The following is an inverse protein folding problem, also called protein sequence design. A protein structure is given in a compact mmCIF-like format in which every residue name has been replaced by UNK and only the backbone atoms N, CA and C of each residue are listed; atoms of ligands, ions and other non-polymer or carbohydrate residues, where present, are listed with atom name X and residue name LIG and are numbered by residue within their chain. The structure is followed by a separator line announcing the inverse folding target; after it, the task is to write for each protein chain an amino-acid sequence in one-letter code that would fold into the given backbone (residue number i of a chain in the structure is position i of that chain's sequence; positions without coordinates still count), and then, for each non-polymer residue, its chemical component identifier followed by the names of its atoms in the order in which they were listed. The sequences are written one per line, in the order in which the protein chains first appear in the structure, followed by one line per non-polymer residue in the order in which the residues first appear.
data_IF_753029959530
#
_entry.id   IF_753029959530
#
_cell.length_a   1.000
_cell.length_b   1.000
_cell.length_c   1.000
_cell.angle_alpha   90.00
_cell.angle_beta   90.00
_cell.angle_gamma   90.00
#
_symmetry.space_group_name_H-M   'P 1'
#
loop_
_entity.id
_entity.type
_entity.pdbx_description
1 polymer ?
#
# COMPACT_ATOMS: atom_id res chain seq x y z
N UNK A 1 -19.90 7.22 -11.28
CA UNK A 1 -19.72 5.43 -11.09
C UNK A 1 -20.32 4.70 -11.42
N UNK A 2 -19.83 3.46 -11.88
CA UNK A 2 -20.60 2.38 -12.60
C UNK A 2 -20.97 1.66 -11.21
N UNK A 3 -21.70 1.36 -11.07
CA UNK A 3 -21.99 0.48 -9.97
C UNK A 3 -21.12 -1.27 -10.23
N UNK A 4 -20.29 -1.54 -9.55
CA UNK A 4 -19.65 -2.28 -9.25
C UNK A 4 -20.54 -3.57 -8.46
N UNK A 5 -19.71 -4.85 -8.62
CA UNK A 5 -20.62 -6.02 -7.64
C UNK A 5 -19.51 -5.85 -6.34
N UNK A 6 -18.53 -5.23 -6.15
CA UNK A 6 -17.88 -4.76 -4.78
C UNK A 6 -18.85 -4.64 -3.93
N UNK A 7 -19.44 -3.14 -4.47
CA UNK A 7 -20.39 -2.62 -3.71
C UNK A 7 -21.52 -3.50 -2.84
N UNK A 8 -22.33 -4.42 -3.80
CA UNK A 8 -23.19 -5.35 -3.37
C UNK A 8 -22.67 -5.89 -2.34
N UNK A 9 -21.35 -6.69 -2.75
CA UNK A 9 -20.61 -7.64 -1.63
C UNK A 9 -20.26 -6.77 -0.39
N UNK A 10 -19.51 -5.68 -0.55
CA UNK A 10 -19.81 -5.30 0.40
C UNK A 10 -20.92 -4.66 1.79
N UNK A 11 -22.33 -4.86 1.39
CA UNK A 11 -23.28 -4.66 1.81
C UNK A 11 -23.65 -5.77 2.52
N UNK A 12 -23.61 -6.69 1.87
CA UNK A 12 -24.16 -8.04 2.16
C UNK A 12 -23.12 -8.99 3.34
N UNK A 13 -21.83 -8.43 3.09
CA UNK A 13 -20.86 -9.04 4.03
C UNK A 13 -20.41 -8.19 5.43
N UNK A 14 -20.71 -6.64 5.56
CA UNK A 14 -20.82 -5.96 6.04
C UNK A 14 -22.04 -6.54 7.32
N UNK A 15 -23.11 -6.80 6.36
CA UNK A 15 -24.41 -6.96 7.30
C UNK A 15 -24.31 -8.17 7.88
N UNK A 16 -23.94 -9.18 7.16
CA UNK A 16 -23.58 -10.19 8.08
C UNK A 16 -22.23 -10.38 9.05
N UNK A 17 -21.11 -9.71 9.03
CA UNK A 17 -20.70 -9.65 10.02
C UNK A 17 -21.16 -8.52 11.62
N UNK A 18 -21.94 -7.53 11.08
CA UNK A 18 -22.78 -7.16 12.13
C UNK A 18 -23.73 -7.58 12.64
N UNK A 19 -24.12 -8.65 12.16
CA UNK A 19 -26.06 -9.23 12.39
C UNK A 19 -24.75 -10.66 13.24
N UNK A 20 -23.83 -11.04 12.53
CA UNK A 20 -23.11 -12.22 13.82
C UNK A 20 -22.57 -12.05 14.88
N UNK A 21 -22.33 -10.11 14.67
CA UNK A 21 -21.69 -9.81 15.88
C UNK A 21 -22.29 -9.17 17.13
N UNK A 22 -24.20 -8.68 16.74
CA UNK A 22 -25.35 -8.41 17.20
C UNK A 22 -26.19 -9.62 18.38
N UNK A 23 -25.58 -10.67 17.38
CA UNK A 23 -26.02 -12.50 18.18
C UNK A 23 -24.58 -13.00 18.77
N UNK A 24 -23.54 -12.30 18.38
CA UNK A 24 -22.35 -13.37 19.61
C UNK A 24 -22.73 -12.23 20.80
N UNK A 25 -22.76 -10.94 21.00
CA UNK A 25 -22.95 -9.96 22.42
C UNK A 25 -24.09 -9.87 22.91
N UNK A 26 -25.07 -10.01 22.08
CA UNK A 26 -26.30 -10.54 22.72
C UNK A 26 -27.27 -11.62 22.76
N UNK A 27 -27.50 -12.19 23.70
CA UNK A 27 -28.57 -13.07 23.87
C UNK A 27 -27.80 -14.67 23.92
N UNK A 28 -28.73 -15.69 23.43
CA UNK A 28 -28.30 -17.58 23.84
C UNK A 28 -27.22 -17.38 22.90
N UNK A 29 -26.61 -16.47 21.97
CA UNK A 29 -24.92 -17.31 21.41
C UNK A 29 -23.75 -16.52 21.78
N UNK A 30 -24.21 -15.85 22.77
CA UNK A 30 -23.09 -15.23 23.26
C UNK A 30 -21.50 -16.11 23.10
N UNK A 31 -20.27 -15.85 22.93
CA UNK A 31 -19.46 -16.15 23.24
C UNK A 31 -19.40 -17.07 21.56
N UNK A 32 -20.41 -17.61 20.82
CA UNK A 32 -20.21 -19.20 19.86
C UNK A 32 -20.22 -18.37 18.50
N UNK A 33 -20.55 -17.45 18.45
CA UNK A 33 -20.41 -16.41 16.89
C UNK A 33 -18.83 -16.27 16.78
N UNK A 34 -17.55 -16.28 17.12
CA UNK A 34 -16.18 -15.60 17.69
C UNK A 34 -16.02 -15.46 15.86
N UNK A 35 -15.54 -17.31 15.74
CA UNK A 35 -15.21 -17.44 14.32
C UNK A 35 -16.11 -16.83 13.16
N UNK A 36 -17.23 -16.73 13.13
CA UNK A 36 -18.33 -16.11 12.36
C UNK A 36 -17.99 -14.84 11.93
N UNK A 37 -17.97 -13.94 13.44
CA UNK A 37 -17.43 -12.83 13.24
C UNK A 37 -16.10 -12.29 12.97
N UNK A 38 -15.16 -13.07 12.99
CA UNK A 38 -13.67 -13.00 12.63
C UNK A 38 -13.85 -12.76 11.00
N UNK A 39 -14.64 -14.05 10.14
CA UNK A 39 -14.24 -14.61 9.18
C UNK A 39 -15.25 -13.30 8.24
N UNK A 40 -16.33 -13.50 9.06
CA UNK A 40 -17.62 -12.36 8.16
C UNK A 40 -16.51 -11.06 7.86
N UNK A 41 -16.46 -10.36 9.11
CA UNK A 41 -15.78 -9.22 9.10
C UNK A 41 -14.35 -9.03 7.98
N UNK A 42 -13.25 -10.12 8.49
CA UNK A 42 -11.90 -10.13 7.51
C UNK A 42 -12.26 -10.22 6.08
N UNK A 43 -13.16 -10.79 5.70
CA UNK A 43 -13.96 -11.08 4.25
C UNK A 43 -14.39 -9.85 3.73
N UNK A 44 -15.30 -9.51 4.46
CA UNK A 44 -16.00 -8.21 4.06
C UNK A 44 -14.70 -6.64 3.49
N UNK A 45 -13.81 -6.73 4.44
CA UNK A 45 -12.55 -5.55 4.07
C UNK A 45 -12.23 -5.76 2.52
N UNK A 46 -12.24 -6.89 2.04
CA UNK A 46 -12.07 -7.48 0.62
C UNK A 46 -12.59 -6.34 -0.33
N UNK A 47 -13.76 -6.53 -0.70
CA UNK A 47 -14.58 -5.62 -1.00
C UNK A 47 -14.76 -4.20 -1.05
N UNK A 48 -14.99 -4.06 0.54
CA UNK A 48 -14.71 -2.94 1.21
C UNK A 48 -13.53 -1.86 0.48
N UNK A 49 -12.36 -2.41 0.72
CA UNK A 49 -11.00 -1.97 0.29
C UNK A 49 -11.26 -1.57 -1.29
N UNK A 50 -11.66 -2.31 -2.18
CA UNK A 50 -11.65 -2.21 -3.61
C UNK A 50 -12.80 -1.06 -3.88
N UNK A 51 -13.74 -0.73 -2.87
CA UNK A 51 -14.97 0.02 -3.17
C UNK A 51 -14.29 1.44 -2.68
N UNK A 52 -13.29 1.24 -1.43
CA UNK A 52 -12.64 2.44 -1.25
C UNK A 52 -11.45 2.85 -2.04
N UNK A 53 -11.30 2.12 -2.77
CA UNK A 53 -10.17 2.97 -3.80
C UNK A 53 -10.42 3.11 -4.93
N UNK A 54 -12.25 2.36 -5.32
CA UNK A 54 -12.62 3.28 -6.63
C UNK A 54 -13.13 4.25 -6.81
N UNK A 55 -13.58 4.93 -5.30
CA UNK A 55 -13.96 6.31 -5.22
C UNK A 55 -13.07 7.15 -4.75
N UNK A 56 -11.64 6.69 -4.10
CA UNK A 56 -10.28 7.64 -4.13
C UNK A 56 -10.32 7.98 -5.57
N UNK A 57 -10.25 6.96 -6.43
CA UNK A 57 -9.73 7.11 -7.72
C UNK A 57 -10.74 8.27 -8.53
N UNK A 58 -11.92 7.93 -7.94
CA UNK A 58 -13.15 9.04 -8.57
C UNK A 58 -12.80 10.16 -7.79
N UNK A 59 -12.27 10.93 -6.96
CA UNK A 59 -11.65 12.02 -6.41
C UNK A 59 -10.42 12.75 -7.11
N UNK A 60 -9.73 11.95 -7.78
CA UNK A 60 -8.37 12.52 -7.88
C UNK A 60 -8.71 13.55 -9.12
N UNK A 61 -9.53 13.59 -9.65
CA UNK A 61 -9.59 14.89 -10.82
C UNK A 61 -10.09 16.53 -9.91
N UNK A 62 -10.64 16.31 -8.84
CA UNK A 62 -10.71 17.53 -7.68
C UNK A 62 -9.78 17.70 -7.34
N UNK A 63 -8.76 16.78 -6.93
CA UNK A 63 -7.86 17.12 -6.12
C UNK A 63 -6.53 18.07 -6.97
N UNK A 64 -5.57 18.95 -5.71
CA UNK A 64 -4.42 18.97 -6.28
C UNK A 64 -3.69 18.29 -6.27
N UNK A 65 -2.46 17.92 -6.73
CA UNK A 65 -1.30 17.20 -6.99
C UNK A 65 -0.48 16.57 -5.51
N UNK A 66 -0.34 17.46 -4.99
CA UNK A 66 0.04 16.51 -3.46
C UNK A 66 -1.09 16.29 -2.78
N UNK A 67 -2.19 17.22 -2.68
CA UNK A 67 -3.42 16.32 -1.97
C UNK A 67 -4.05 15.27 -2.74
N UNK A 68 -3.64 14.83 -4.29
CA UNK A 68 -3.91 13.24 -4.27
C UNK A 68 -3.04 12.39 -3.76
N UNK A 69 -1.91 12.68 -3.78
CA UNK A 69 -1.05 11.78 -3.31
C UNK A 69 -1.23 11.55 -2.02
N UNK A 70 -1.72 12.73 -1.20
CA UNK A 70 -1.84 12.01 0.69
C UNK A 70 -2.75 11.36 0.66
N UNK A 71 -3.73 11.70 -0.07
CA UNK A 71 -5.07 11.16 -0.33
C UNK A 71 -4.90 9.57 -0.41
N UNK A 72 -4.72 9.81 -2.03
CA UNK A 72 -4.33 7.68 -2.25
C UNK A 72 -3.16 7.21 -0.98
N UNK A 73 -2.53 7.50 -0.68
CA UNK A 73 -1.59 7.13 0.60
C UNK A 73 -2.16 6.82 1.75
N UNK A 74 -3.20 7.71 2.27
CA UNK A 74 -4.06 7.68 3.64
C UNK A 74 -5.19 6.49 3.31
N UNK A 75 -6.12 6.73 1.91
CA UNK A 75 -7.35 6.04 1.95
C UNK A 75 -7.16 4.33 1.01
N UNK A 76 -5.56 4.30 0.47
CA UNK A 76 -5.13 3.57 0.04
C UNK A 76 -4.78 2.29 1.03
N UNK A 77 -4.07 2.50 2.22
CA UNK A 77 -4.02 1.79 3.27
C UNK A 77 -4.69 1.72 4.57
N UNK A 78 -5.82 2.06 4.19
CA UNK A 78 -6.86 2.59 5.06
C UNK A 78 -7.24 0.92 6.42
N UNK A 79 -7.77 -0.21 5.57
CA UNK A 79 -7.41 -1.62 6.78
C UNK A 79 -6.49 -1.42 7.25
N UNK A 80 -5.27 -1.50 7.28
CA UNK A 80 -3.98 -1.55 7.71
C UNK A 80 -3.81 -0.77 8.87
N UNK A 81 -4.76 1.06 8.38
CA UNK A 81 -4.62 1.97 9.62
C UNK A 81 -6.07 1.55 10.59
N UNK A 82 -6.84 0.60 9.91
CA UNK A 82 -7.80 0.40 10.63
C UNK A 82 -7.73 -0.47 11.44
N UNK A 83 -6.91 -1.79 11.26
CA UNK A 83 -6.40 -2.47 11.80
C UNK A 83 -5.42 -2.67 12.91
N UNK A 84 -4.65 -1.87 12.43
CA UNK A 84 -3.66 -0.94 13.33
C UNK A 84 -4.03 -0.43 14.63
N UNK A 85 -4.77 0.59 14.16
CA UNK A 85 -5.56 1.13 15.43
C UNK A 85 -6.39 0.51 15.95
N UNK A 86 -7.40 -0.30 15.62
CA UNK A 86 -7.97 -0.82 16.97
C UNK A 86 -7.27 -2.13 17.62
N UNK A 87 -6.03 -2.31 17.32
CA UNK A 87 -5.15 -3.26 18.02
C UNK A 87 -4.04 -2.71 18.54
N UNK A 88 -4.01 -1.02 18.45
CA UNK A 88 -3.17 -0.43 19.49
C UNK A 88 -4.53 0.04 21.11
N UNK A 89 -5.54 0.38 20.66
CA UNK A 89 -6.79 0.80 21.57
C UNK A 89 -6.91 -0.21 22.39
N UNK A 90 -6.90 -1.78 21.74
CA UNK A 90 -7.06 -3.21 22.65
C UNK A 90 -5.71 -3.41 23.40
N UNK A 91 -4.75 -3.06 22.86
CA UNK A 91 -3.70 -3.05 23.49
C UNK A 91 -3.29 -2.46 25.38
N UNK A 92 -4.14 -1.42 24.85
CA UNK A 92 -3.98 -0.71 26.20
C UNK A 92 -4.66 -0.64 27.08
N UNK A 93 -5.80 -1.16 26.65
CA UNK A 93 -7.07 -2.06 27.59
C UNK A 93 -6.64 -3.20 28.73
N UNK A 94 -5.28 -3.45 28.13
CA UNK A 94 -4.52 -4.69 29.40
C UNK A 94 -3.50 -4.79 29.04
N UNK A 95 -2.66 -5.00 30.33
CA UNK A 95 -1.26 -5.42 30.09
C UNK A 95 -0.79 -6.46 29.45
N UNK A 96 -1.72 -7.50 29.93
CA UNK A 96 -1.53 -8.82 28.94
C UNK A 96 -1.91 -9.21 27.96
N UNK A 97 -2.37 -7.86 26.84
CA UNK A 97 -2.74 -7.77 25.54
C UNK A 97 -1.65 -7.00 25.11
N UNK A 98 -1.15 -6.69 25.90
CA UNK A 98 -0.39 -5.20 24.96
C UNK A 98 0.81 -5.86 23.67
N UNK A 99 1.44 -7.07 24.57
CA UNK A 99 2.67 -7.55 23.49
C UNK A 99 1.97 -8.26 22.64
N UNK A 100 1.25 -8.84 22.90
CA UNK A 100 0.64 -9.88 22.01
C UNK A 100 0.23 -8.74 20.80
N UNK A 101 -0.59 -7.89 20.86
CA UNK A 101 -1.21 -6.91 19.72
C UNK A 101 0.34 -6.29 19.09
N UNK A 102 1.00 -5.94 19.73
CA UNK A 102 1.93 -5.60 19.12
C UNK A 102 3.10 -6.07 18.51
N UNK A 103 3.16 -7.23 19.08
CA UNK A 103 3.64 -8.32 17.70
C UNK A 103 2.64 -8.58 16.42
N UNK A 104 1.37 -8.96 16.55
CA UNK A 104 0.50 -8.87 15.41
C UNK A 104 0.54 -7.37 14.47
N UNK A 105 0.58 -5.70 15.37
CA UNK A 105 0.79 -4.61 14.17
C UNK A 105 2.45 -5.13 13.55
N UNK A 106 3.43 -5.52 14.79
CA UNK A 106 4.64 -5.23 13.72
C UNK A 106 4.87 -6.02 12.22
N UNK A 107 4.05 -7.14 12.64
CA UNK A 107 3.69 -8.41 12.03
C UNK A 107 2.73 -7.99 10.63
N UNK A 108 1.64 -7.10 10.58
CA UNK A 108 0.52 -6.46 9.48
C UNK A 108 1.83 -5.58 8.56
N UNK A 109 2.87 -4.65 9.51
CA UNK A 109 3.00 -3.78 9.14
C UNK A 109 4.62 -4.16 8.09
N UNK A 110 5.08 -4.89 8.21
CA UNK A 110 6.19 -6.14 7.55
C UNK A 110 5.49 -6.62 6.42
N UNK A 111 4.52 -7.18 6.85
CA UNK A 111 3.67 -8.56 5.88
C UNK A 111 3.29 -7.58 4.88
N UNK A 112 2.78 -6.17 5.18
CA UNK A 112 2.30 -5.53 4.15
C UNK A 112 3.07 -5.52 2.95
N UNK A 113 4.40 -5.29 3.57
CA UNK A 113 5.65 -4.87 2.50
C UNK A 113 5.65 -6.25 1.63
N UNK A 114 5.59 -7.15 2.48
CA UNK A 114 6.11 -8.86 2.24
C UNK A 114 5.22 -8.80 0.99
N UNK A 115 3.68 -8.87 1.44
CA UNK A 115 2.60 -9.19 0.74
C UNK A 115 2.77 -8.36 -1.09
N UNK A 116 3.04 -6.95 -1.00
CA UNK A 116 2.90 -6.09 -2.14
C UNK A 116 4.54 -6.54 -2.74
N UNK A 117 4.87 -6.63 -2.31
CA UNK A 117 6.53 -6.95 -3.51
C UNK A 117 6.15 -8.23 -3.74
N UNK A 118 5.87 -9.23 -3.06
CA UNK A 118 5.84 -10.78 -3.80
C UNK A 118 4.66 -11.15 -4.49
N UNK A 119 3.10 -11.01 -3.36
CA UNK A 119 2.32 -11.90 -3.56
C UNK A 119 1.69 -11.00 -5.02
N UNK A 120 1.38 -9.65 -4.18
CA UNK A 120 0.42 -8.53 -5.26
C UNK A 120 1.24 -8.63 -6.65
N UNK A 121 2.78 -8.33 -6.57
CA UNK A 121 3.80 -8.02 -8.01
C UNK A 121 3.81 -9.24 -8.42
N UNK A 122 4.19 -10.28 -7.83
CA UNK A 122 4.33 -11.60 -8.35
C UNK A 122 2.76 -12.23 -9.16
N UNK A 123 1.65 -11.84 -8.63
CA UNK A 123 0.37 -12.58 -9.09
C UNK A 123 0.08 -11.72 -10.78
N UNK A 124 0.45 -10.04 -10.55
CA UNK A 124 0.67 -9.34 -11.46
C UNK A 124 1.32 -9.62 -12.68
N UNK A 125 2.45 -9.95 -12.20
CA UNK A 125 3.67 -10.51 -13.28
C UNK A 125 3.24 -11.53 -13.69
N UNK A 126 3.02 -12.83 -13.22
CA UNK A 126 2.59 -13.91 -13.42
C UNK A 126 1.07 -14.25 -14.91
N UNK A 127 0.09 -13.27 -13.99
CA UNK A 127 -1.24 -12.91 -14.79
C UNK A 127 -0.94 -12.47 -16.66
N UNK A 128 0.02 -11.21 -16.02
CA UNK A 128 0.27 -10.36 -17.66
C UNK A 128 1.18 -11.03 -18.50
N UNK A 129 2.10 -11.96 -17.84
CA UNK A 129 2.93 -12.54 -18.60
C UNK A 129 2.59 -13.80 -19.68
N UNK A 130 1.37 -13.97 -18.47
CA UNK A 130 1.06 -15.21 -19.19
C UNK A 130 0.20 -14.79 -20.57
N UNK A 131 -0.52 -13.75 -20.57
CA UNK A 131 -1.27 -13.30 -21.83
C UNK A 131 -0.04 -12.75 -22.67
N UNK A 132 0.84 -12.10 -22.44
CA UNK A 132 1.13 -11.21 -23.15
C UNK A 132 2.79 -11.38 -23.88
N UNK A 133 2.97 -12.17 -22.83
CA UNK A 133 4.77 -12.82 -22.69
C UNK A 133 5.70 -11.75 -21.86
N UNK A 134 6.95 -11.21 -22.89
CA UNK A 134 7.87 -10.87 -21.86
C UNK A 134 6.84 -9.39 -21.98
N UNK A 135 7.23 -8.57 -21.04
CA UNK A 135 6.64 -6.98 -20.37
C UNK A 135 7.63 -6.00 -20.07
N UNK A 136 7.41 -4.94 -20.31
CA UNK A 136 8.57 -4.02 -20.07
C UNK A 136 7.67 -3.16 -19.43
N UNK A 137 8.94 -2.37 -18.48
CA UNK A 137 8.06 -1.44 -17.55
C UNK A 137 9.11 -0.09 -17.26
N UNK A 138 9.44 1.11 -16.93
CA UNK A 138 10.12 2.68 -16.45
C UNK A 138 11.30 1.66 -15.33
N UNK A 139 12.44 0.92 -15.79
CA UNK A 139 13.46 0.98 -14.92
C UNK A 139 13.74 1.73 -13.88
N UNK A 140 13.93 3.17 -14.34
CA UNK A 140 14.27 4.27 -13.26
C UNK A 140 13.12 4.59 -12.21
N UNK A 141 11.53 4.41 -12.53
CA UNK A 141 10.91 4.44 -11.69
C UNK A 141 10.76 2.96 -10.68
N UNK A 142 10.89 1.71 -10.89
CA UNK A 142 11.18 0.36 -10.36
C UNK A 142 12.45 0.89 -9.29
N UNK A 143 13.67 1.46 -9.97
CA UNK A 143 14.92 1.79 -8.87
C UNK A 143 14.63 2.69 -8.19
N UNK A 144 13.93 3.96 -8.45
CA UNK A 144 13.50 4.76 -7.47
C UNK A 144 12.60 3.96 -6.33
N UNK A 145 11.43 2.94 -6.64
CA UNK A 145 10.64 2.48 -5.33
C UNK A 145 12.05 1.46 -5.03
N UNK A 146 12.46 0.52 -5.57
CA UNK A 146 13.79 0.14 -4.75
C UNK A 146 14.25 0.58 -3.57
N UNK A 147 15.04 1.80 -4.25
CA UNK A 147 15.69 2.67 -3.20
C UNK A 147 14.96 3.23 -1.94
N UNK A 148 14.10 3.37 -2.66
CA UNK A 148 13.09 4.29 -1.26
C UNK A 148 12.64 3.05 0.26
N UNK A 149 12.36 1.60 -0.74
CA UNK A 149 12.18 0.74 0.44
C UNK A 149 13.20 0.04 0.71
N UNK A 150 14.42 0.40 0.32
CA UNK A 150 15.49 0.26 1.33
C UNK A 150 15.74 0.91 2.27
N UNK A 151 15.70 2.36 2.02
CA UNK A 151 15.69 3.23 2.60
C UNK A 151 15.05 3.13 4.10
N UNK A 152 13.83 2.91 3.84
CA UNK A 152 12.65 2.03 4.42
C UNK A 152 12.90 1.17 5.94
N UNK A 153 13.49 0.03 5.00
CA UNK A 153 13.99 -1.33 5.81
C UNK A 153 14.73 -0.86 6.90
N UNK A 154 16.09 0.14 6.36
CA UNK A 154 17.35 0.27 7.40
C UNK A 154 17.33 1.17 8.56
N UNK A 155 15.69 2.24 8.10
CA UNK A 155 14.93 2.58 8.76
C UNK A 155 14.48 2.10 10.04
N UNK A 156 13.46 1.10 9.66
CA UNK A 156 12.88 0.19 10.92
C UNK A 156 14.18 -0.97 11.27
N UNK A 157 14.93 -1.21 10.58
CA UNK A 157 15.80 -1.42 11.23
C UNK A 157 16.98 -1.59 12.27
N UNK A 158 17.05 0.15 12.31
CA UNK A 158 18.03 0.94 13.36
C UNK A 158 17.55 0.89 14.14
N UNK A 159 16.69 1.08 15.04
CA UNK A 159 16.49 1.20 16.79
C UNK A 159 16.11 -0.69 17.03
N UNK A 160 16.29 -1.51 16.49
CA UNK A 160 16.34 -3.17 16.71
C UNK A 160 17.70 -3.23 16.65
N UNK A 161 18.93 -3.05 15.64
CA UNK A 161 19.98 -2.94 15.77
C UNK A 161 20.66 -2.37 17.07
N UNK A 162 20.36 -0.80 17.20
CA UNK A 162 20.68 0.21 18.25
C UNK A 162 20.17 -0.45 19.61
N UNK A 163 19.18 -1.58 20.02
CA UNK A 163 19.00 -1.93 21.51
C UNK A 163 19.32 -2.83 21.27
N UNK A 164 19.98 -3.77 20.37
CA UNK A 164 20.58 -5.24 20.62
C UNK A 164 21.99 -5.06 21.18
N UNK A 165 22.86 -3.85 20.44
CA UNK A 165 24.10 -3.65 21.17
C UNK A 165 24.25 -2.84 21.99
N UNK A 166 23.15 -1.88 22.54
CA UNK A 166 23.19 -0.79 23.88
C UNK A 166 23.58 -2.02 25.43
N UNK A 167 23.92 -2.04 25.99
CA UNK A 167 24.22 -2.90 27.23
C UNK A 167 23.04 -1.89 28.32
N UNK A 168 23.09 -0.36 28.45
CA UNK A 168 22.13 -0.03 28.96
C UNK A 168 21.39 0.40 28.41
N UNK A 169 19.82 0.42 28.47
CA UNK A 169 19.19 1.48 27.46
C UNK A 169 17.85 1.06 28.20
N UNK A 170 17.40 2.85 28.94
CA UNK A 170 15.59 2.59 29.14
C UNK A 170 14.55 2.20 28.18
N UNK A 171 13.37 1.94 28.60
CA UNK A 171 12.23 2.26 27.58
C UNK A 171 12.29 3.66 26.74
N UNK A 172 12.49 4.38 27.92
CA UNK A 172 12.26 6.04 27.01
C UNK A 172 13.52 5.82 26.20
N UNK A 173 14.65 5.53 25.96
CA UNK A 173 15.59 5.82 25.20
C UNK A 173 15.16 4.99 23.37
N UNK A 174 14.34 3.96 23.92
CA UNK A 174 14.19 3.15 22.85
C UNK A 174 12.43 4.04 22.12
N UNK A 175 11.89 4.17 23.02
CA UNK A 175 10.59 4.76 22.33
C UNK A 175 10.93 6.01 22.12
N UNK A 176 11.88 6.77 22.38
CA UNK A 176 12.63 8.44 21.53
C UNK A 176 13.25 7.87 20.57
N UNK A 177 13.78 7.00 20.15
CA UNK A 177 14.46 6.49 18.82
C UNK A 177 13.71 5.95 17.89
N UNK A 178 12.63 5.40 18.46
CA UNK A 178 11.47 4.70 17.42
C UNK A 178 10.50 5.89 17.07
N UNK A 179 10.06 6.97 17.86
CA UNK A 179 9.53 8.09 17.31
C UNK A 179 10.31 9.09 16.52
N UNK A 180 11.60 9.49 16.58
CA UNK A 180 12.43 10.35 16.05
C UNK A 180 12.72 9.60 14.34
N UNK A 181 12.97 7.98 14.63
CA UNK A 181 12.73 7.36 13.11
C UNK A 181 11.61 7.78 12.63
N UNK A 182 10.73 7.47 13.09
CA UNK A 182 9.27 7.27 12.35
C UNK A 182 8.98 8.60 11.99
N UNK A 183 9.15 9.87 12.87
CA UNK A 183 9.29 11.40 12.22
C UNK A 183 10.08 11.63 10.85
N UNK A 184 11.39 10.96 10.62
CA UNK A 184 12.08 10.98 9.59
C UNK A 184 11.84 10.28 8.20
N UNK A 185 11.06 8.97 8.56
CA UNK A 185 10.49 8.24 7.68
C UNK A 185 9.33 8.90 6.74
N UNK A 186 8.65 9.52 8.00
CA UNK A 186 7.15 10.04 7.83
C UNK A 186 7.38 11.36 6.65
N UNK A 187 8.51 12.54 7.23
CA UNK A 187 8.99 13.58 6.31
C UNK A 187 9.43 13.05 5.06
N UNK A 188 10.17 11.83 4.57
CA UNK A 188 10.80 11.56 3.76
C UNK A 188 9.63 11.17 3.00
N UNK A 189 8.85 10.29 3.72
CA UNK A 189 7.44 10.44 2.70
C UNK A 189 6.75 11.76 1.85
N UNK A 190 6.87 12.72 3.11
CA UNK A 190 6.37 13.32 2.52
C UNK A 190 7.20 14.68 1.56
N UNK A 191 8.16 14.34 1.84
CA UNK A 191 9.62 14.85 0.55
C UNK A 191 9.46 14.20 -0.86
N UNK A 192 9.06 12.94 -0.99
CA UNK A 192 8.79 11.68 -2.42
C UNK A 192 7.76 12.28 -2.41
N UNK A 193 6.56 12.46 -1.94
CA UNK A 193 5.16 12.58 -2.54
C UNK A 193 5.05 14.47 -3.53
N UNK A 194 5.93 15.19 -2.52
CA UNK A 194 6.23 16.36 -3.08
C UNK A 194 7.13 16.61 -4.55
N UNK A 195 8.18 15.66 -4.25
CA UNK A 195 8.80 15.44 -5.82
C UNK A 195 8.19 14.93 -6.82
N UNK A 196 7.82 13.62 -6.61
CA UNK A 196 7.04 13.15 -7.71
C UNK A 196 6.05 14.09 -8.15
N UNK A 197 4.96 14.63 -7.70
CA UNK A 197 4.16 15.69 -8.03
C UNK A 197 4.57 16.91 -8.67
N UNK A 198 5.60 17.58 -8.05
CA UNK A 198 5.87 18.65 -8.77
C UNK A 198 7.17 18.35 -9.86
N UNK A 199 7.02 17.34 -10.33
CA UNK A 199 8.01 16.89 -11.15
C UNK A 199 9.97 17.40 -11.19
N UNK A 200 10.05 17.63 -9.73
CA UNK A 200 11.36 18.36 -9.45
C UNK A 200 12.88 17.19 -10.67
N UNK A 201 12.36 15.76 -10.50
CA UNK A 201 13.18 14.88 -11.16
C UNK A 201 13.34 15.72 -12.60
N UNK A 202 12.25 15.63 -13.26
CA UNK A 202 12.65 16.19 -14.48
C UNK A 202 12.83 17.25 -15.07
N UNK A 203 12.85 18.02 -14.10
CA UNK A 203 13.12 19.73 -14.47
C UNK A 203 14.98 19.47 -14.51
N UNK A 204 15.24 18.94 -13.25
CA UNK A 204 16.81 18.91 -13.37
C UNK A 204 17.39 17.93 -14.59
N UNK A 205 16.45 17.09 -14.94
CA UNK A 205 17.28 16.29 -16.26
C UNK A 205 16.86 16.81 -17.56
N UNK A 206 16.34 17.59 -17.96
CA UNK A 206 16.09 18.63 -18.75
C UNK A 206 17.10 19.93 -18.93
N UNK A 207 17.46 20.00 -17.56
CA UNK A 207 18.34 21.20 -17.35
C UNK A 207 19.67 20.81 -17.91
N UNK A 208 20.29 19.56 -17.95
CA UNK A 208 20.91 18.96 -17.79
C UNK A 208 21.56 17.92 -18.98
N UNK A 209 20.52 17.99 -20.01
CA UNK A 209 20.49 17.15 -21.30
C UNK A 209 21.69 17.74 -21.87
N UNK A 210 22.36 17.30 -22.86
CA UNK A 210 22.96 17.81 -23.81
C UNK A 210 22.19 18.99 -25.00
N UNK A 211 21.65 19.45 -25.04
CA UNK A 211 21.39 19.76 -26.36
C UNK A 211 22.02 19.15 -27.60
N UNK A 212 21.40 18.01 -28.26
CA UNK A 212 21.84 17.75 -29.50
C UNK A 212 21.65 16.13 -29.40
N UNK A 213 20.90 15.41 -28.60
CA UNK A 213 21.02 13.65 -29.04
C UNK A 213 19.59 13.35 -29.31
N UNK A 214 18.37 14.25 -29.59
CA UNK A 214 17.12 14.12 -30.46
C UNK A 214 16.69 14.42 -31.62
N UNK A 215 18.28 15.25 -32.08
CA UNK A 215 17.83 15.97 -33.86
C UNK A 215 18.39 15.24 -34.92
N UNK A 216 19.35 14.27 -34.52
CA UNK A 216 19.58 13.37 -36.09
C UNK A 216 19.05 13.00 -36.11
N UNK A 217 17.42 12.13 -36.21
CA UNK A 217 16.48 11.35 -36.85
C UNK A 217 15.92 12.07 -37.42
N UNK A 218 15.08 12.67 -36.92
CA UNK A 218 14.20 13.84 -37.82
C UNK A 218 14.71 15.04 -39.00
N UNK A 219 15.96 15.25 -38.28
CA UNK A 219 17.01 15.80 -39.75
C UNK A 219 16.71 15.64 -41.03
N UNK A 220 16.76 14.05 -40.92
CA UNK A 220 17.12 13.48 -42.42
C UNK A 220 15.53 13.49 -43.08
N UNK A 221 14.46 13.26 -42.20
CA UNK A 221 13.31 12.90 -43.10
C UNK A 221 12.95 14.77 -43.84
N UNK A 222 13.24 15.42 -43.24
CA UNK A 222 12.91 16.90 -42.97
C UNK A 222 13.89 17.64 -44.51
N UNK A 223 14.61 17.09 -45.12
CA UNK A 223 14.97 17.82 -46.33
C UNK A 223 14.57 17.70 -47.35
N UNK A 224 13.64 16.92 -47.43
CA UNK A 224 12.93 16.59 -48.82
C UNK A 224 11.90 17.30 -48.90
N UNK A 225 11.18 18.13 -47.99
CA UNK A 225 10.05 19.01 -48.11
C UNK A 225 10.26 20.33 -48.70
N UNK A 226 9.00 20.39 -49.48
CA UNK A 226 9.54 21.97 -50.15
C UNK A 226 8.50 23.17 -48.80
N UNK A 227 9.12 24.09 -48.16
CA UNK A 227 9.07 25.20 -47.19
C UNK A 227 7.53 25.37 -47.22
N UNK A 228 6.97 25.16 -48.45
CA UNK A 228 5.36 25.36 -47.97
C UNK A 228 4.66 24.07 -47.07
N UNK A 229 5.09 22.80 -47.44
CA UNK A 229 4.80 22.35 -47.04
C UNK A 229 5.27 21.37 -45.56
N UNK A 230 6.37 21.80 -45.29
CA UNK A 230 6.52 22.23 -43.55
C UNK A 230 6.31 23.00 -42.97
N UNK A 231 5.55 24.49 -43.22
CA UNK A 231 4.68 25.13 -42.74
C UNK A 231 3.33 24.36 -42.39
N UNK A 232 2.89 23.75 -43.35
CA UNK A 232 1.76 23.41 -43.30
C UNK A 232 1.21 22.41 -42.55
N UNK A 233 2.81 21.46 -42.75
CA UNK A 233 2.80 20.01 -41.91
C UNK A 233 2.56 20.73 -40.05
N UNK A 234 3.57 21.32 -39.99
CA UNK A 234 3.76 22.30 -38.58
C UNK A 234 2.10 22.92 -37.93
N UNK A 235 1.69 23.42 -39.04
CA UNK A 235 0.03 23.72 -39.01
C UNK A 235 -0.36 22.77 -38.31
N UNK A 236 -0.71 22.24 -38.76
CA UNK A 236 -1.80 20.73 -38.63
C UNK A 236 -1.18 20.17 -37.42
N UNK A 237 -0.66 19.98 -37.15
CA UNK A 237 0.37 19.19 -35.40
C UNK A 237 0.53 20.15 -34.87
N UNK A 238 0.30 21.61 -34.66
CA UNK A 238 -0.10 22.74 -34.06
C UNK A 238 -1.95 22.66 -33.40
N UNK A 239 -2.12 22.42 -34.60
CA UNK A 239 -3.47 22.21 -34.74
C UNK A 239 -4.32 21.50 -33.76
N UNK A 240 -3.58 20.29 -34.33
CA UNK A 240 -4.15 19.21 -33.70
C UNK A 240 -3.74 18.92 -32.12
N UNK A 241 -2.46 19.22 -31.56
CA UNK A 241 -2.00 19.30 -30.52
C UNK A 241 -2.86 20.17 -29.60
N UNK A 242 -3.48 21.56 -30.18
CA UNK A 242 -4.04 22.21 -29.64
C UNK A 242 -5.94 21.35 -29.64
N UNK A 243 -6.53 20.67 -30.35
CA UNK A 243 -7.49 20.46 -30.13
C UNK A 243 -7.26 19.17 -29.03
N UNK A 244 -6.55 18.59 -28.78
CA UNK A 244 -5.92 17.58 -27.54
C UNK A 244 -6.42 18.11 -26.56
N UNK A 245 -5.32 19.06 -26.45
CA UNK A 245 -5.45 19.96 -25.21
C UNK A 245 -6.80 20.27 -25.13
N UNK A 246 -7.36 21.07 -26.10
CA UNK A 246 -9.15 21.68 -25.81
C UNK A 246 -10.16 20.29 -25.48
N UNK A 247 -10.05 19.06 -25.97
CA UNK A 247 -10.43 18.28 -25.95
C UNK A 247 -10.34 17.52 -23.98
N UNK A 248 -9.07 17.73 -23.96
CA UNK A 248 -8.71 17.15 -22.45
C UNK A 248 -9.26 18.08 -21.49
N UNK A 249 -9.36 19.54 -21.48
CA UNK A 249 -9.44 20.48 -20.86
C UNK A 249 -11.53 20.33 -20.47
N UNK A 250 -11.58 20.48 -22.11
CA UNK A 250 -13.45 19.88 -21.91
C UNK A 250 -13.62 18.61 -20.99
N UNK A 251 -13.10 17.88 -21.01
CA UNK A 251 -13.24 15.88 -20.27
C UNK A 251 -12.91 16.78 -18.89
N UNK A 252 -12.02 17.11 -18.28
CA UNK A 252 -11.37 17.64 -16.79
C UNK A 252 -12.50 18.81 -16.62
N UNK A 253 -13.33 19.55 -17.41
CA UNK A 253 -14.38 20.70 -17.16
C UNK A 253 -15.42 19.84 -16.52
N UNK A 254 -15.81 18.51 -18.02
CA UNK A 254 -17.15 17.45 -17.52
C UNK A 254 -17.07 16.99 -16.53
N UNK A 255 -15.61 16.63 -15.87
CA UNK A 255 -15.76 15.89 -15.17
C UNK A 255 -15.37 16.60 -13.49
N UNK A 256 -15.29 17.37 -13.66
CA UNK A 256 -15.79 18.43 -12.47
C UNK A 256 -17.26 19.11 -12.19
N UNK A 257 -17.74 18.29 -11.91
CA UNK A 257 -19.25 18.05 -11.23
C UNK A 257 -19.61 18.22 -9.38
N UNK A 258 -20.10 19.32 -9.31
CA UNK A 258 -19.42 19.30 -7.92
C UNK A 258 -20.33 18.46 -7.20
N UNK A 259 -21.65 17.83 -7.83
CA UNK A 259 -22.27 17.26 -7.09
C UNK A 259 -21.53 15.43 -6.66
N UNK A 260 -20.82 14.74 -8.45
CA UNK A 260 -19.77 13.85 -8.28
C UNK A 260 -19.43 13.89 -7.15
N UNK A 261 -18.62 15.13 -7.09
CA UNK A 261 -17.48 15.40 -5.63
C UNK A 261 -17.96 15.18 -4.17
N UNK A 262 -19.46 16.04 -3.82
CA UNK A 262 -19.96 15.77 -2.64
C UNK A 262 -20.47 14.20 -2.89
N UNK A 263 -20.95 13.40 -3.69
CA UNK A 263 -20.91 11.99 -3.12
C UNK A 263 -19.88 11.22 -3.40
N UNK A 264 -18.82 11.19 -3.98
CA UNK A 264 -17.51 10.47 -3.78
C UNK A 264 -17.02 10.98 -2.64
N UNK A 265 -17.02 12.22 -2.17
CA UNK A 265 -16.83 12.45 -0.47
C UNK A 265 -17.80 11.68 0.49
N UNK A 266 -18.84 11.86 0.76
CA UNK A 266 -19.67 11.09 1.02
C UNK A 266 -19.53 9.89 1.34
N UNK A 267 -19.18 9.07 0.15
CA UNK A 267 -18.93 7.61 -0.26
C UNK A 267 -17.77 7.19 0.26
N UNK A 268 -16.80 7.89 0.38
CA UNK A 268 -14.96 7.76 0.66
C UNK A 268 -14.98 7.86 2.39
N UNK A 269 -16.26 8.27 2.95
CA UNK A 269 -16.50 8.81 4.35
C UNK A 269 -17.43 7.37 5.21
N UNK A 270 -18.26 7.20 4.11
CA UNK A 270 -18.98 5.74 4.63
C UNK A 270 -18.21 4.77 4.22
N UNK A 271 -17.68 3.91 3.26
CA UNK A 271 -16.48 3.13 3.34
C UNK A 271 -15.73 2.93 4.47
N UNK A 272 -14.99 3.90 4.88
CA UNK A 272 -14.08 4.20 5.68
C UNK A 272 -14.40 3.89 7.20
N UNK A 273 -15.88 4.42 7.64
CA UNK A 273 -16.48 4.09 8.23
C UNK A 273 -16.48 2.62 8.92
N UNK A 274 -17.45 2.14 7.75
CA UNK A 274 -17.78 0.75 7.62
C UNK A 274 -16.33 -0.16 7.54
N UNK A 275 -14.87 0.09 6.89
CA UNK A 275 -13.88 -0.34 6.92
C UNK A 275 -13.33 -0.21 8.57
N UNK A 276 -13.34 0.71 9.26
CA UNK A 276 -13.42 0.76 10.70
C UNK A 276 -14.25 -0.02 11.44
N UNK A 277 -15.70 -0.31 11.18
CA UNK A 277 -16.49 -1.08 12.13
C UNK A 277 -16.30 -2.58 11.71
N UNK A 278 -15.91 -2.73 10.76
CA UNK A 278 -14.73 -4.17 10.37
C UNK A 278 -13.98 -4.48 10.96
N UNK A 279 -13.06 -3.63 10.83
CA UNK A 279 -11.64 -3.83 11.77
C UNK A 279 -11.71 -4.20 13.47
N UNK A 280 -12.85 -3.08 14.19
CA UNK A 280 -12.90 -3.19 15.14
C UNK A 280 -13.81 -4.66 15.74
N UNK A 281 -14.44 -5.04 14.87
CA UNK A 281 -15.40 -6.20 14.91
C UNK A 281 -14.22 -7.70 15.01
N UNK A 282 -13.38 -7.45 13.80
CA UNK A 282 -12.78 -8.94 13.85
C UNK A 282 -11.27 -9.04 14.91
N UNK A 283 -10.95 -7.81 15.13
CA UNK A 283 -10.42 -7.48 16.20
C UNK A 283 -10.72 -7.83 17.71
N UNK A 284 -11.55 -7.54 17.98
CA UNK A 284 -12.51 -7.79 18.78
C UNK A 284 -12.64 -9.14 19.54
N UNK A 285 -12.37 -9.83 18.57
CA UNK A 285 -12.43 -11.37 18.61
C UNK A 285 -10.99 -12.05 18.37
N UNK A 286 -9.95 -11.55 17.71
CA UNK A 286 -8.70 -12.23 17.29
C UNK A 286 -8.54 -12.82 18.45
N UNK A 287 -8.17 -12.68 19.67
CA UNK A 287 -7.45 -13.47 20.80
C UNK A 287 -8.33 -15.02 21.08
N UNK A 288 -9.34 -14.34 21.31
CA UNK A 288 -10.51 -16.13 21.47
C UNK A 288 -10.12 -16.79 20.07
N UNK A 289 -10.05 -16.31 19.12
CA UNK A 289 -9.41 -17.11 17.76
C UNK A 289 -8.52 -17.64 17.49
N UNK A 290 -7.34 -17.10 18.34
CA UNK A 290 -5.94 -17.31 18.20
C UNK A 290 -5.84 -18.67 19.29
N UNK A 291 -6.28 -18.23 20.22
CA UNK A 291 -6.32 -19.30 21.98
C UNK A 291 -7.01 -20.76 21.27
N UNK A 292 -7.85 -20.81 20.47
CA UNK A 292 -8.50 -21.41 20.50
C UNK A 292 -8.24 -22.15 18.32
N UNK A 293 -7.53 -21.84 17.92
CA UNK A 293 -6.74 -22.55 16.65
C UNK A 293 -5.05 -22.69 17.21
N UNK A 294 -4.90 -23.27 15.42
CA UNK A 294 -3.24 -23.19 15.51
C UNK A 294 -2.73 -21.95 14.73
N UNK A 295 -3.33 -21.00 14.76
CA UNK A 295 -2.93 -19.74 14.39
C UNK A 295 -1.72 -18.81 15.50
N UNK A 296 -0.81 -18.13 15.19
CA UNK A 296 -0.53 -17.53 16.26
C UNK A 296 -0.34 -16.54 15.73
N UNK A 297 -0.10 -15.13 17.20
CA UNK A 297 0.29 -13.52 16.69
C UNK A 297 1.13 -13.45 15.58
N UNK A 298 2.14 -13.84 15.14
CA UNK A 298 3.09 -13.73 14.48
C UNK A 298 1.80 -14.09 12.76
N UNK A 299 1.79 -15.12 12.80
CA UNK A 299 0.90 -15.62 11.49
C UNK A 299 -0.02 -15.16 11.15
N UNK A 300 -0.46 -14.71 12.09
CA UNK A 300 -2.15 -13.91 11.64
C UNK A 300 -1.60 -12.18 11.65
N UNK A 301 -0.66 -11.81 12.15
CA UNK A 301 0.11 -10.58 11.80
C UNK A 301 0.68 -10.28 10.21
N UNK A 302 1.53 -11.68 10.31
CA UNK A 302 2.58 -11.76 9.07
C UNK A 302 2.23 -11.59 7.62
N UNK A 303 0.70 -12.62 7.94
CA UNK A 303 0.37 -13.44 6.68
C UNK A 303 -0.88 -13.61 6.76
N UNK A 304 -2.08 -13.29 7.14
CA UNK A 304 -3.21 -13.31 7.29
C UNK A 304 -4.08 -11.75 7.08
N UNK A 305 -3.50 -11.14 7.45
CA UNK A 305 -4.07 -9.51 8.00
C UNK A 305 -3.56 -8.70 6.09
N UNK A 306 -2.28 -9.17 5.93
CA UNK A 306 -1.61 -8.38 4.92
C UNK A 306 -2.55 -9.03 3.75
N UNK A 307 -2.49 -10.04 3.22
CA UNK A 307 -3.03 -10.63 2.63
C UNK A 307 -4.36 -9.97 2.05
N UNK A 308 -5.44 -9.71 3.61
CA UNK A 308 -7.10 -9.41 3.33
C UNK A 308 -6.94 -8.13 2.88
N UNK A 309 -5.87 -7.10 3.73
CA UNK A 309 -5.47 -5.60 3.41
C UNK A 309 -5.42 -5.43 1.87
N UNK A 310 -4.64 -5.80 1.23
CA UNK A 310 -4.42 -5.68 0.17
C UNK A 310 -4.83 -6.50 -0.93
N UNK A 311 -5.67 -7.09 -0.78
CA UNK A 311 -6.62 -7.40 -2.42
C UNK A 311 -7.23 -6.19 -3.54
N UNK A 312 -7.22 -4.94 -2.54
CA UNK A 312 -7.14 -3.84 -3.51
C UNK A 312 -6.54 -3.47 -4.26
N UNK A 313 -5.27 -3.80 -3.81
CA UNK A 313 -3.80 -3.42 -4.99
C UNK A 313 -3.94 -4.68 -5.79
N UNK A 314 -3.94 -5.67 -5.64
CA UNK A 314 -4.22 -7.18 -6.34
C UNK A 314 -5.16 -7.05 -7.55
N UNK A 315 -6.80 -6.41 -7.24
CA UNK A 315 -8.17 -6.05 -7.80
C UNK A 315 -7.35 -4.79 -8.99
N UNK A 316 -6.44 -3.84 -8.44
CA UNK A 316 -5.79 -2.99 -9.47
C UNK A 316 -4.68 -3.36 -10.31
N UNK A 317 -3.82 -4.07 -9.97
CA UNK A 317 -2.17 -4.75 -10.24
C UNK A 317 -2.34 -5.56 -11.48
N UNK A 318 -3.69 -6.64 -11.00
CA UNK A 318 -3.60 -7.31 -12.40
C UNK A 318 -4.00 -7.19 -13.20
N UNK A 319 -5.32 -6.42 -13.76
CA UNK A 319 -6.05 -6.10 -14.49
C UNK A 319 -4.99 -5.05 -15.45
N UNK A 320 -3.79 -4.73 -14.61
CA UNK A 320 -3.11 -3.26 -15.45
C UNK A 320 -2.33 -4.35 -16.14
N UNK A 321 -1.74 -5.47 -15.54
CA UNK A 321 -1.01 -6.03 -16.26
C UNK A 321 -1.03 -7.25 -17.10
N UNK A 322 -2.37 -7.19 -17.39
CA UNK A 322 -2.94 -8.47 -18.31
C UNK A 322 -3.96 -7.11 -19.41
N UNK A 323 -3.45 -6.04 -19.21
CA UNK A 323 -3.64 -5.22 -20.60
C UNK A 323 -2.15 -4.39 -20.85
N UNK A 324 -1.26 -4.95 -20.44
CA UNK A 324 0.01 -4.90 -20.88
C UNK A 324 0.78 -3.14 -20.06
N UNK A 325 -0.04 -3.29 -19.20
CA UNK A 325 0.03 -1.81 -18.46
C UNK A 325 0.91 -2.20 -17.80
N UNK A 326 2.31 -2.90 -17.73
CA UNK A 326 2.94 -3.24 -16.10
C UNK A 326 3.82 -1.93 -15.18
N UNK A 327 3.87 -0.38 -15.64
CA UNK A 327 4.07 0.65 -15.05
C UNK A 327 2.99 1.07 -14.16
N UNK A 328 2.02 0.86 -14.82
CA UNK A 328 0.75 1.17 -13.97
C UNK A 328 0.43 0.08 -12.68
N UNK A 329 0.71 -1.23 -12.69
CA UNK A 329 1.04 -2.58 -12.14
C UNK A 329 2.01 -2.35 -11.23
N UNK A 330 3.15 -1.66 -11.19
CA UNK A 330 4.31 -1.86 -10.77
C UNK A 330 3.94 -0.33 -9.65
N UNK A 331 3.17 0.43 -10.36
CA UNK A 331 3.29 1.82 -9.48
C UNK A 331 1.92 1.34 -7.90
N UNK A 332 1.52 0.46 -8.58
CA UNK A 332 0.06 -0.12 -7.46
C UNK A 332 1.41 -0.82 -6.81
N UNK A 333 1.64 -1.74 -6.95
CA UNK A 333 2.11 -2.52 -5.85
C UNK A 333 3.78 -2.32 -4.81
N UNK A 334 4.51 -1.91 -5.99
CA UNK A 334 5.88 -1.18 -5.54
C UNK A 334 4.97 0.56 -4.91
N UNK A 335 4.33 0.85 -5.17
CA UNK A 335 3.65 2.65 -4.46
C UNK A 335 3.72 2.03 -3.08
N UNK A 336 2.42 0.79 -2.62
CA UNK A 336 2.35 0.42 -1.36
C UNK A 336 3.27 -0.19 -0.78
N UNK A 337 4.34 -0.84 -1.07
CA UNK A 337 5.45 -1.02 -0.31
C UNK A 337 6.23 -0.26 0.46
N UNK A 338 6.01 1.04 -0.40
CA UNK A 338 6.61 2.38 0.05
C UNK A 338 6.19 3.37 0.66
N UNK A 339 4.23 3.14 0.62
CA UNK A 339 3.78 4.04 1.59
C UNK A 339 3.67 3.06 3.09
N UNK A 340 3.56 1.68 3.34
CA UNK A 340 3.27 1.72 4.20
C UNK A 340 4.66 1.12 5.49
N UNK A 341 6.21 1.80 5.26
CA UNK A 341 7.05 1.78 6.28
C UNK A 341 7.15 3.35 6.11
N UNK A 342 6.57 4.33 5.34
CA UNK A 342 7.35 5.02 5.31
C UNK A 342 5.91 6.11 5.81
N UNK A 343 5.04 5.73 5.65
CA UNK A 343 3.54 6.49 6.26
C UNK A 343 3.23 5.83 7.36
N UNK A 344 2.30 4.85 7.21
CA UNK A 344 1.31 3.60 8.09
C UNK A 344 2.39 3.47 9.12
N UNK A 345 3.25 3.14 9.01
CA UNK A 345 4.44 2.84 10.32
C UNK A 345 4.43 3.96 11.51
N UNK A 346 4.83 5.05 10.76
CA UNK A 346 5.39 6.28 11.58
C UNK A 346 3.71 6.91 12.13
N UNK A 347 2.62 6.65 11.53
CA UNK A 347 1.52 7.48 12.02
C UNK A 347 0.99 6.31 13.10
N UNK A 348 0.72 4.57 13.07
CA UNK A 348 0.57 4.13 14.41
C UNK A 348 1.58 4.17 15.29
N UNK A 349 2.98 4.61 14.83
CA UNK A 349 3.65 5.01 16.38
C UNK A 349 3.30 6.51 16.98
N UNK A 350 3.18 7.32 15.81
CA UNK A 350 2.36 8.51 16.86
C UNK A 350 1.14 8.44 17.52
N UNK A 351 0.01 7.42 16.85
CA UNK A 351 -1.08 7.38 17.46
C UNK A 351 -0.72 6.38 19.11
N UNK A 352 0.48 5.43 18.97
CA UNK A 352 0.21 4.91 19.91
C UNK A 352 1.74 5.46 21.22
N UNK A 353 1.55 6.63 20.66
CA UNK A 353 2.34 7.74 21.53
C UNK A 353 1.54 8.45 22.52
N UNK A 354 0.32 8.67 21.62
CA UNK A 354 -0.64 9.76 22.06
C UNK A 354 -1.28 8.64 23.08
N UNK A 355 -2.00 7.39 22.68
CA UNK A 355 -2.83 6.59 23.63
C UNK A 355 -2.16 6.14 25.10
N UNK A 356 -0.63 6.00 24.58
CA UNK A 356 0.32 6.12 26.06
C UNK A 356 0.72 6.67 26.81
N UNK A 357 0.18 7.79 26.62
CA UNK A 357 0.52 9.54 27.28
C UNK A 357 1.98 9.25 28.18
N UNK A 358 1.58 9.29 29.00
CA UNK A 358 2.68 9.12 30.21
C UNK A 358 3.48 7.88 30.55
N UNK A 359 2.59 7.02 29.97
CA UNK A 359 3.52 5.67 30.01
C UNK A 359 4.37 5.92 29.08
N UNK A 360 5.80 5.26 30.07
CA UNK A 360 6.66 4.15 29.23
C UNK A 360 6.59 3.11 29.18
N UNK A 361 6.74 2.24 28.12
CA UNK A 361 7.14 1.17 28.09
C UNK A 361 5.36 0.04 27.25
N UNK A 362 4.64 1.39 26.93
CA UNK A 362 3.14 1.42 26.01
C UNK A 362 3.71 1.92 24.83
N UNK A 363 4.58 2.59 24.37
CA UNK A 363 4.63 3.27 23.57
C UNK A 363 4.79 2.02 22.04
N UNK A 364 4.28 1.76 21.53
CA UNK A 364 4.58 0.80 20.23
C UNK A 364 6.27 1.31 19.55
N UNK A 365 7.02 0.39 20.21
CA UNK A 365 8.35 0.79 19.13
C UNK A 365 9.10 0.13 18.24
N UNK A 366 9.52 0.60 16.96
CA UNK A 366 10.26 0.07 16.26
C UNK A 366 11.27 -1.12 16.21
N UNK A 367 11.06 -2.10 17.36
CA UNK A 367 11.60 -2.95 17.88
C UNK A 367 11.40 -4.27 17.57
N UNK A 368 11.92 -5.03 16.11
CA UNK A 368 10.96 -5.70 15.23
C UNK A 368 11.86 -7.04 15.72
N UNK A 369 11.14 -8.45 15.59
CA UNK A 369 11.86 -9.28 15.63
C UNK A 369 13.53 -9.66 14.56
N UNK A 370 14.55 -9.69 14.99
CA UNK A 370 15.39 -10.27 13.85
C UNK A 370 15.51 -10.57 12.79
N UNK A 371 14.47 -11.65 12.67
CA UNK A 371 13.48 -12.67 12.02
C UNK A 371 13.30 -12.10 10.15
N UNK A 372 12.18 -10.87 11.49
CA UNK A 372 11.40 -9.96 10.48
C UNK A 372 12.07 -9.22 9.43
N UNK A 373 13.09 -8.54 9.98
CA UNK A 373 13.83 -7.71 9.36
C UNK A 373 14.66 -8.67 8.46
N UNK A 374 15.39 -9.47 8.75
CA UNK A 374 16.18 -10.16 7.80
C UNK A 374 15.06 -10.42 6.41
N UNK A 375 14.18 -11.24 7.03
CA UNK A 375 12.91 -11.72 5.89
C UNK A 375 12.81 -10.45 4.83
N UNK A 376 11.90 -9.20 5.48
CA UNK A 376 12.30 -8.01 4.58
C UNK A 376 13.53 -7.28 4.23
N UNK A 377 14.28 -7.13 4.26
CA UNK A 377 15.77 -7.28 3.77
C UNK A 377 16.38 -8.16 2.54
N UNK A 378 15.76 -9.47 2.69
CA UNK A 378 15.82 -10.40 1.13
C UNK A 378 14.67 -10.05 0.63
N UNK A 379 13.41 -9.83 1.43
CA UNK A 379 12.58 -8.93 -0.01
C UNK A 379 12.97 -8.06 -1.19
N UNK A 380 13.15 -7.31 -0.14
CA UNK A 380 13.94 -5.76 -0.90
C UNK A 380 14.58 -5.76 -1.90
N UNK A 381 15.44 -6.68 -1.15
CA UNK A 381 17.01 -7.47 -2.30
C UNK A 381 16.47 -7.91 -3.34
N UNK A 382 15.68 -8.75 -3.45
CA UNK A 382 15.10 -9.69 -4.51
C UNK A 382 14.16 -8.65 -5.49
N UNK A 383 13.20 -8.12 -4.90
CA UNK A 383 12.53 -7.01 -5.08
C UNK A 383 13.50 -5.99 -6.61
N UNK A 384 14.49 -5.37 -5.25
CA UNK A 384 15.57 -4.84 -6.37
C UNK A 384 15.94 -5.49 -8.26
N UNK A 385 16.49 -6.82 -7.22
CA UNK A 385 17.05 -7.58 -8.51
C UNK A 385 15.99 -7.87 -9.54
N UNK A 386 14.99 -8.43 -9.24
CA UNK A 386 13.91 -8.51 -10.04
C UNK A 386 14.00 -7.08 -11.41
N UNK A 387 13.57 -6.22 -10.77
CA UNK A 387 13.43 -5.00 -11.51
C UNK A 387 14.39 -4.46 -12.17
N UNK A 388 15.78 -4.39 -12.02
CA UNK A 388 16.75 -3.97 -12.57
C UNK A 388 16.95 -3.81 -14.21
N UNK A 389 16.43 -4.80 -14.82
CA UNK A 389 16.78 -4.39 -15.99
C UNK A 389 15.35 -3.99 -16.81
N UNK A 390 14.00 -3.55 -16.07
CA UNK A 390 13.30 -3.03 -16.88
C UNK A 390 12.01 -4.25 -17.71
N UNK A 391 12.67 -5.31 -17.69
CA UNK A 391 11.45 -6.25 -18.14
C UNK A 391 11.01 -7.17 -17.12
N UNK A 392 10.46 -8.00 -17.56
CA UNK A 392 9.63 -9.09 -16.38
C UNK A 392 9.05 -9.97 -17.40
N UNK A 393 8.94 -11.54 -16.82
CA UNK A 393 8.38 -13.01 -17.80
C UNK A 393 7.86 -13.68 -16.64
N UNK A 394 7.22 -14.23 -16.94
CA UNK A 394 6.09 -15.56 -16.12
C UNK A 394 7.23 -16.00 -15.34
N UNK A 395 8.53 -16.47 -15.32
CA UNK A 395 9.17 -17.37 -14.39
C UNK A 395 9.52 -16.57 -13.38
N UNK A 396 9.83 -14.80 -13.48
CA UNK A 396 9.99 -13.73 -12.24
C UNK A 396 8.62 -14.14 -11.65
N UNK A 397 7.43 -13.41 -12.42
CA UNK A 397 6.52 -13.99 -11.16
C UNK A 397 6.37 -15.11 -10.15
N UNK A 398 6.12 -16.01 -11.02
CA UNK A 398 6.55 -17.45 -10.19
C UNK A 398 7.74 -17.45 -9.18
N UNK A 399 8.63 -16.88 -9.15
CA UNK A 399 9.77 -16.77 -7.88
C UNK A 399 9.78 -15.67 -7.38
N UNK A 400 8.81 -14.81 -7.12
CA UNK A 400 8.40 -13.83 -6.43
C UNK A 400 7.01 -14.66 -5.11
N UNK A 401 6.06 -15.37 -6.07
CA UNK A 401 5.11 -16.13 -5.79
C UNK A 401 5.77 -17.33 -4.60
N UNK A 402 6.67 -17.69 -5.21
CA UNK A 402 7.48 -19.09 -4.57
C UNK A 402 8.24 -18.80 -3.02
N UNK A 403 8.82 -17.34 -3.35
CA UNK A 403 9.49 -16.85 -2.12
C UNK A 403 8.33 -16.45 -0.97
N UNK A 404 6.75 -16.02 -1.65
CA UNK A 404 6.29 -15.82 -0.59
C UNK A 404 5.54 -16.67 0.04
N UNK A 405 5.48 -17.63 -0.73
CA UNK A 405 5.22 -18.98 0.01
C UNK A 405 5.96 -19.92 0.41
N UNK A 406 7.13 -19.51 0.40
CA UNK A 406 8.49 -20.25 2.04
C UNK A 406 7.91 -19.00 2.82
N UNK A 407 7.70 -17.44 3.03
CA UNK A 407 7.79 -16.68 4.20
C UNK A 407 6.56 -17.65 4.67
N UNK A 408 5.47 -17.91 4.06
CA UNK A 408 3.79 -18.16 4.50
C UNK A 408 4.25 -19.21 5.10
N UNK A 409 4.49 -20.36 4.42
CA UNK A 409 4.75 -21.66 5.40
C UNK A 409 5.99 -21.68 6.57
N UNK A 410 6.88 -21.11 6.52
CA UNK A 410 8.28 -20.66 7.84
C UNK A 410 7.01 -19.86 8.98
N UNK A 411 5.96 -18.82 8.36
CA UNK A 411 5.53 -18.21 9.35
C UNK A 411 4.27 -19.02 9.84
N UNK A 412 3.65 -19.95 9.33
CA UNK A 412 2.56 -21.02 9.80
C UNK A 412 3.20 -22.19 10.46
N UNK A 413 4.67 -22.83 10.50
CA UNK A 413 5.27 -24.00 10.72
C UNK A 413 6.36 -23.55 11.78
N UNK A 414 6.95 -22.37 12.09
CA UNK A 414 7.78 -21.96 13.15
C UNK A 414 7.05 -21.07 14.09
N UNK A 415 6.03 -21.59 14.95
CA UNK A 415 5.75 -20.36 15.74
C UNK A 415 6.77 -19.34 16.23
N UNK A 416 6.44 -18.83 16.23
CA UNK A 416 7.33 -17.57 17.02
C UNK A 416 7.08 -17.99 18.19
N UNK A 417 8.51 -18.07 19.28
CA UNK A 417 8.50 -18.29 20.45
C UNK A 417 8.77 -16.38 20.90
#
# INVERSE_FOLDING_TARGET
MKFRWSYIASVVLAGGAVAAWFFNTSGSYAGQLEYWVFGLALVALIPLAQALNDVTEGLTPYLGKVLRGLIEATFGNMPEIAIGLFLLIKAHESAALLETNFVIIRGLLIGSVINNALLVLGIAVFAGALRNGRMTFNANQAAGFASMLALAVVGLALPTLAAGFARDHSADAVENASLIVGGILFLTYIMYVAASQFGLGERVRTRNAPEGAGQEGEAAEEEELDEDARKRRKAEEAQQARRRIESAKREEERQRNPVKLIIGVVALLFFTLVIFLMANFFVGVTDQVIAQTPLTPLSVGLILFPIICNFGELFAAVPAARRNDMDSAMDVAAGSCVQVPLFVVPVLVFISAILAGTNSGDVLTLIFNPIELIVVGLVTFVYALVNLDGETTWLEGVQLLAFFLMIAVTAFVLPGR
#
